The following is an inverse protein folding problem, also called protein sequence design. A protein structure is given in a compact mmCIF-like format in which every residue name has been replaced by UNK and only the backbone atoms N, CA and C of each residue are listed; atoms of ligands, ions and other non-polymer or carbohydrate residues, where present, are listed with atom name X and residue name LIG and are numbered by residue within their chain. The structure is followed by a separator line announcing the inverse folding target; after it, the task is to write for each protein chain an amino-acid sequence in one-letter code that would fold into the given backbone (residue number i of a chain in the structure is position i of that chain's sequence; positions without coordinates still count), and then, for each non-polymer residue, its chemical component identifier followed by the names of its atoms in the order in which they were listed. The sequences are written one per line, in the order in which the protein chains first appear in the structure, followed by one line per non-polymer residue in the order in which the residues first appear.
data_IF_678457576365
#
_entry.id   IF_678457576365
#
_cell.length_a   1.000
_cell.length_b   1.000
_cell.length_c   1.000
_cell.angle_alpha   90.00
_cell.angle_beta   90.00
_cell.angle_gamma   90.00
#
_symmetry.space_group_name_H-M   'P 1'
#
loop_
_entity.id
_entity.type
_entity.pdbx_description
1 polymer ?
#
# COMPACT_ATOMS: atom_id res chain seq x y z
N UNK A 1 -3.70 -20.55 17.29
CA UNK A 1 -4.34 -18.84 17.84
C UNK A 1 -4.24 -18.43 15.75
N UNK A 2 -5.05 -17.86 15.28
CA UNK A 2 -5.05 -17.06 14.08
C UNK A 2 -3.70 -16.24 13.86
N UNK A 3 -3.09 -15.98 13.37
CA UNK A 3 -2.08 -15.28 12.99
C UNK A 3 -2.45 -14.05 12.28
N UNK A 4 -2.30 -12.84 12.40
CA UNK A 4 -2.56 -11.53 11.81
C UNK A 4 -1.25 -11.23 11.47
N UNK A 5 -1.32 -10.97 9.57
CA UNK A 5 -0.01 -11.02 9.41
C UNK A 5 -0.06 -9.56 8.49
N UNK A 6 1.38 -8.79 8.65
CA UNK A 6 1.35 -7.75 8.20
C UNK A 6 2.34 -7.36 6.87
N UNK A 7 2.18 -7.63 5.81
CA UNK A 7 2.78 -7.43 4.61
C UNK A 7 3.62 -6.19 4.46
N UNK A 8 4.90 -6.43 4.13
CA UNK A 8 5.51 -5.11 3.66
C UNK A 8 6.23 -5.60 2.46
N UNK A 9 6.05 -3.92 1.52
CA UNK A 9 6.20 -4.20 0.42
C UNK A 9 7.17 -2.90 0.20
N UNK A 10 8.08 -2.78 -0.56
CA UNK A 10 8.92 -1.71 -0.62
C UNK A 10 9.85 -1.73 -2.48
N UNK A 11 9.51 -0.33 -2.82
CA UNK A 11 10.03 -0.74 -4.65
C UNK A 11 11.07 -0.34 -4.46
N UNK A 12 12.15 -0.11 -3.61
CA UNK A 12 13.56 -0.21 -3.75
C UNK A 12 14.34 -1.51 -2.57
N UNK A 13 13.15 -2.48 -2.53
CA UNK A 13 13.89 -3.68 -1.90
C UNK A 13 14.20 -3.77 -0.78
N UNK A 14 13.83 -2.88 0.57
CA UNK A 14 14.68 -2.57 1.59
C UNK A 14 13.57 -3.53 2.76
N UNK A 15 14.22 -3.74 3.83
CA UNK A 15 13.80 -4.28 4.85
C UNK A 15 12.62 -3.20 6.28
N UNK A 16 11.26 -3.72 6.29
CA UNK A 16 11.34 -2.56 7.89
C UNK A 16 12.52 -2.00 8.68
N UNK A 17 12.62 -1.27 9.10
CA UNK A 17 12.99 -0.82 10.24
C UNK A 17 12.53 -1.46 11.75
N UNK A 18 13.33 -1.50 12.98
CA UNK A 18 12.95 -2.26 13.94
C UNK A 18 11.69 -0.92 14.76
N UNK A 19 11.85 0.46 14.26
CA UNK A 19 11.12 1.52 15.07
C UNK A 19 9.68 1.29 14.15
N UNK A 20 9.85 1.07 13.06
CA UNK A 20 8.37 0.89 12.12
C UNK A 20 7.47 -0.49 12.20
N UNK A 21 8.37 -1.22 12.46
CA UNK A 21 8.15 -2.75 13.00
C UNK A 21 7.24 -2.72 14.22
N UNK A 22 7.89 -1.86 15.65
CA UNK A 22 7.57 -1.61 16.57
C UNK A 22 6.13 -0.77 16.93
N UNK A 23 6.18 0.57 16.03
CA UNK A 23 5.00 0.71 15.67
C UNK A 23 3.92 0.34 15.36
N UNK A 24 3.83 -0.16 14.17
CA UNK A 24 3.05 -1.01 13.94
C UNK A 24 2.53 -2.64 14.45
N UNK A 25 3.50 -3.18 15.20
CA UNK A 25 3.11 -3.99 15.88
C UNK A 25 2.13 -3.48 17.19
N UNK A 26 2.34 -2.50 18.13
CA UNK A 26 1.38 -1.33 18.72
C UNK A 26 0.49 -1.42 18.26
N UNK A 27 0.61 -0.52 16.88
CA UNK A 27 -1.17 0.22 16.31
C UNK A 27 -2.04 -1.14 16.38
N UNK A 28 -1.56 -2.42 15.71
CA UNK A 28 -2.07 -3.69 15.61
C UNK A 28 -2.72 -4.30 16.66
N UNK A 29 -1.85 -3.94 17.65
CA UNK A 29 -2.21 -4.85 18.98
C UNK A 29 -3.20 -3.50 19.52
N UNK A 30 -2.95 -2.61 19.85
CA UNK A 30 -4.24 -1.53 20.25
C UNK A 30 -5.70 -1.44 19.26
N UNK A 31 -5.72 -1.77 18.08
CA UNK A 31 -6.78 -2.03 17.31
C UNK A 31 -7.60 -2.96 17.77
N UNK A 32 -6.62 -4.27 18.25
CA UNK A 32 -7.25 -5.47 17.94
C UNK A 32 -7.83 -5.70 19.67
N UNK A 33 -6.89 -5.25 20.57
CA UNK A 33 -7.21 -4.86 22.00
C UNK A 33 -8.86 -4.45 22.18
N UNK A 34 -8.81 -2.89 21.10
CA UNK A 34 -10.35 -2.16 21.67
C UNK A 34 -11.36 -3.56 20.80
N UNK A 35 -11.17 -4.30 20.02
CA UNK A 35 -12.15 -5.31 19.19
C UNK A 35 -12.38 -6.96 20.25
N UNK A 36 -11.03 -6.91 20.50
CA UNK A 36 -10.68 -8.28 21.17
C UNK A 36 -9.88 -8.44 22.45
N UNK A 37 -10.31 -8.50 23.49
CA UNK A 37 -9.43 -9.46 24.37
C UNK A 37 -8.08 -10.23 24.69
N UNK A 38 -8.29 -11.32 23.45
CA UNK A 38 -7.07 -12.04 23.04
C UNK A 38 -6.22 -11.84 22.78
N UNK A 39 -5.26 -12.42 22.94
CA UNK A 39 -3.65 -11.98 22.72
C UNK A 39 -3.39 -12.14 21.65
N UNK A 40 -2.89 -11.29 20.22
CA UNK A 40 -2.67 -11.50 18.90
C UNK A 40 -1.51 -11.65 19.00
N UNK A 41 -1.18 -12.74 17.98
CA UNK A 41 0.04 -13.45 17.22
C UNK A 41 0.49 -12.71 15.74
N UNK A 42 1.21 -11.92 15.73
CA UNK A 42 2.17 -10.53 14.43
C UNK A 42 2.74 -11.33 13.28
N UNK A 43 2.41 -11.80 12.69
CA UNK A 43 3.60 -12.09 11.41
C UNK A 43 3.59 -11.22 10.51
N UNK A 44 5.16 -10.79 10.30
CA UNK A 44 5.46 -10.30 9.17
C UNK A 44 5.96 -10.91 7.83
N UNK A 45 5.71 -10.45 6.94
CA UNK A 45 5.72 -10.42 6.04
C UNK A 45 6.00 -10.16 4.17
N UNK A 46 7.95 -10.27 4.43
CA UNK A 46 7.78 -9.37 3.38
C UNK A 46 8.11 -10.38 1.90
N UNK A 47 7.14 -8.68 1.20
CA UNK A 47 6.29 -9.25 -0.43
C UNK A 47 7.83 -9.03 -1.68
N UNK A 48 8.27 -9.92 -2.17
CA UNK A 48 8.64 -9.44 -3.42
C UNK A 48 8.85 -8.71 -4.56
N UNK A 49 7.77 -7.64 -4.03
CA UNK A 49 7.24 -6.73 -5.29
C UNK A 49 7.95 -6.20 -6.40
N UNK A 50 7.21 -5.85 -7.35
CA UNK A 50 8.25 -4.82 -8.62
C UNK A 50 8.89 -3.76 -8.13
N UNK A 51 10.30 -3.63 -8.54
CA UNK A 51 11.31 -2.57 -7.93
C UNK A 51 11.28 -1.75 -8.75
N UNK A 52 11.56 -0.22 -8.52
CA UNK A 52 11.91 0.92 -9.06
C UNK A 52 13.33 0.61 -9.58
N UNK A 53 13.60 1.70 -10.65
CA UNK A 53 15.00 1.79 -11.34
C UNK A 53 15.22 3.25 -11.05
N UNK A 54 14.79 4.00 -11.24
CA UNK A 54 14.90 5.71 -11.18
C UNK A 54 14.92 5.94 -9.95
N UNK A 55 14.37 5.61 -8.72
CA UNK A 55 14.46 5.90 -7.12
C UNK A 55 13.43 6.84 -6.70
N UNK A 56 13.00 7.68 -7.60
CA UNK A 56 12.08 8.94 -7.22
C UNK A 56 10.62 8.27 -7.88
N UNK A 57 10.05 6.78 -7.94
CA UNK A 57 9.20 6.76 -8.67
C UNK A 57 7.93 6.10 -6.85
N UNK A 58 9.06 5.85 -6.40
CA UNK A 58 8.57 5.16 -5.17
C UNK A 58 6.75 5.79 -4.62
N UNK A 59 6.28 6.89 -4.74
CA UNK A 59 5.38 7.10 -4.56
C UNK A 59 4.15 6.11 -5.79
N UNK A 60 4.56 5.70 -7.00
CA UNK A 60 3.50 5.85 -8.33
C UNK A 60 3.92 4.19 -7.92
N UNK A 61 5.08 3.28 -7.45
CA UNK A 61 4.87 2.07 -6.88
C UNK A 61 3.61 1.58 -6.01
N UNK A 62 3.55 2.16 -5.28
CA UNK A 62 2.85 2.10 -3.92
C UNK A 62 1.25 2.51 -4.31
N UNK A 63 1.03 3.72 -5.17
CA UNK A 63 -0.14 3.93 -5.27
C UNK A 63 -0.87 2.57 -6.76
N UNK A 64 0.42 1.53 -7.09
CA UNK A 64 0.16 0.89 -8.47
C UNK A 64 -0.07 0.05 -7.24
N UNK A 65 0.50 -0.79 -6.15
CA UNK A 65 0.55 -1.83 -5.71
C UNK A 65 -1.13 -2.20 -5.02
N UNK A 66 -1.47 -0.57 -4.48
CA UNK A 66 -2.34 -0.50 -3.72
C UNK A 66 -3.82 -0.73 -4.72
N UNK A 67 -3.70 -0.67 -6.05
CA UNK A 67 -4.24 -0.63 -7.08
C UNK A 67 -4.50 -2.31 -7.22
N UNK A 68 -3.44 -2.82 -7.81
CA UNK A 68 -3.55 -4.39 -7.85
C UNK A 68 -3.97 -5.47 -6.49
N UNK A 69 -3.56 -4.84 -5.65
CA UNK A 69 -4.07 -5.49 -4.40
C UNK A 69 -5.57 -5.61 -4.53
N UNK A 70 -6.32 -4.24 -4.42
CA UNK A 70 -7.55 -4.09 -4.54
C UNK A 70 -8.16 -5.41 -5.10
N UNK A 71 -7.89 -5.16 -6.82
CA UNK A 71 -7.86 -6.17 -7.79
C UNK A 71 -7.98 -7.28 -7.22
N UNK A 72 -6.94 -7.78 -7.08
CA UNK A 72 -6.71 -9.38 -6.64
C UNK A 72 -5.99 -9.54 -4.88
N UNK A 73 -6.39 -9.48 -4.32
CA UNK A 73 -5.46 -9.21 -2.76
C UNK A 73 -4.41 -11.05 -3.03
N UNK A 74 -5.07 -11.72 -3.58
CA UNK A 74 -3.79 -13.14 -3.62
C UNK A 74 -2.19 -12.68 -4.29
N UNK A 75 -2.26 -11.06 -4.93
CA UNK A 75 -0.94 -10.67 -5.29
C UNK A 75 0.16 -10.91 -3.99
N UNK A 76 -0.59 -10.50 -2.82
CA UNK A 76 0.26 -10.49 -1.74
C UNK A 76 1.09 -11.88 -1.05
N UNK A 77 0.33 -13.10 -1.57
CA UNK A 77 0.26 -14.08 -1.04
C UNK A 77 1.56 -14.96 -2.32
N UNK A 78 0.93 -14.40 -3.48
CA UNK A 78 1.79 -14.90 -4.69
C UNK A 78 3.34 -14.05 -4.57
N UNK A 79 3.56 -13.09 -3.55
CA UNK A 79 4.59 -12.38 -3.87
C UNK A 79 4.75 -11.37 -5.03
N UNK A 80 3.59 -11.38 -5.42
CA UNK A 80 3.51 -10.39 -6.73
C UNK A 80 4.19 -11.21 -7.98
N UNK A 81 4.49 -12.65 -8.08
CA UNK A 81 5.19 -13.34 -8.76
C UNK A 81 5.34 -13.44 -10.24
N UNK A 82 3.54 -12.93 -11.03
CA UNK A 82 3.45 -12.64 -12.07
C UNK A 82 3.74 -10.98 -12.73
N UNK A 83 4.59 -10.34 -11.79
CA UNK A 83 5.16 -9.20 -12.19
C UNK A 83 6.29 -8.89 -11.49
N UNK A 84 7.55 -8.90 -12.62
CA UNK A 84 8.90 -8.88 -12.38
C UNK A 84 9.07 -6.88 -11.91
N UNK A 85 8.33 -6.52 -13.15
CA UNK A 85 8.53 -4.82 -13.34
C UNK A 85 7.29 -4.26 -13.20
N UNK A 86 6.98 -2.96 -12.89
CA UNK A 86 6.15 -2.38 -13.53
C UNK A 86 7.02 -1.49 -14.76
N UNK A 87 6.36 -1.55 -15.75
CA UNK A 87 6.21 -0.79 -17.21
C UNK A 87 6.36 0.93 -16.78
N UNK A 88 7.03 1.69 -17.43
CA UNK A 88 6.67 3.11 -17.95
C UNK A 88 5.08 3.25 -18.05
N UNK A 89 4.03 2.61 -18.99
CA UNK A 89 3.31 2.74 -19.17
C UNK A 89 2.35 1.85 -17.83
N UNK A 90 2.07 1.33 -17.11
CA UNK A 90 1.43 0.97 -15.95
C UNK A 90 1.69 2.26 -15.01
N UNK A 91 2.98 3.20 -15.05
CA UNK A 91 3.31 4.11 -13.93
C UNK A 91 2.23 5.17 -15.13
N UNK A 92 2.37 5.36 -15.98
CA UNK A 92 2.18 6.64 -16.73
C UNK A 92 -0.02 6.31 -16.45
N UNK A 93 -0.54 5.16 -16.11
CA UNK A 93 -1.77 4.64 -16.34
C UNK A 93 -2.14 5.61 -14.94
N UNK A 94 -1.64 4.86 -14.18
CA UNK A 94 -1.48 5.59 -12.39
C UNK A 94 -1.69 7.19 -12.35
N UNK A 95 -0.59 7.44 -13.01
CA UNK A 95 -0.53 9.33 -13.28
C UNK A 95 -1.86 10.35 -13.52
N UNK A 96 -2.28 9.02 -14.99
CA UNK A 96 -3.49 10.12 -15.69
C UNK A 96 -4.53 9.86 -14.90
N UNK A 97 -4.73 8.37 -14.35
CA UNK A 97 -6.08 8.17 -13.76
C UNK A 97 -6.16 9.12 -12.19
N UNK A 98 -5.09 9.42 -11.57
CA UNK A 98 -4.57 10.23 -10.12
C UNK A 98 -5.20 11.59 -10.74
N UNK A 99 -4.84 12.24 -11.91
CA UNK A 99 -3.99 13.43 -12.26
C UNK A 99 -5.96 13.47 -12.60
N UNK A 100 -6.71 12.64 -12.93
CA UNK A 100 -8.06 13.09 -13.62
C UNK A 100 -9.06 13.21 -12.13
N UNK A 101 -8.92 12.05 -11.41
CA UNK A 101 -9.51 12.58 -10.22
C UNK A 101 -9.42 13.60 -9.47
N UNK A 102 -8.31 13.80 -9.49
CA UNK A 102 -7.64 15.00 -8.71
C UNK A 102 -8.36 16.28 -9.23
N UNK A 103 -8.04 16.44 -10.15
CA UNK A 103 -8.71 17.28 -11.02
C UNK A 103 -10.57 17.61 -11.61
N UNK A 104 -11.20 16.66 -10.99
CA UNK A 104 -12.89 16.60 -10.41
C UNK A 104 -12.72 16.93 -9.39
N UNK A 105 -11.79 16.16 -8.10
CA UNK A 105 -11.96 16.89 -6.98
C UNK A 105 -12.34 18.88 -6.78
N UNK A 106 -10.98 19.34 -7.84
CA UNK A 106 -10.90 20.46 -7.89
C UNK A 106 -12.45 21.25 -8.15
N UNK A 107 -12.63 20.62 -9.61
CA UNK A 107 -13.99 20.92 -10.35
C UNK A 107 -14.94 21.19 -9.26
N UNK A 108 -15.30 20.15 -8.34
CA UNK A 108 -16.42 19.96 -7.72
C UNK A 108 -16.44 20.49 -6.31
N UNK A 109 -15.11 20.90 -5.98
CA UNK A 109 -15.05 22.01 -4.79
C UNK A 109 -15.44 23.88 -5.40
N UNK A 110 -14.95 23.91 -6.55
CA UNK A 110 -14.96 24.45 -7.06
C UNK A 110 -16.85 25.35 -7.34
N UNK A 111 -17.20 24.20 -7.78
CA UNK A 111 -18.92 24.45 -8.18
C UNK A 111 -19.56 24.31 -6.91
N UNK A 112 -19.16 23.84 -5.64
CA UNK A 112 -20.34 24.22 -4.33
C UNK A 112 -19.15 24.98 -2.82
N UNK A 113 -19.60 26.71 -3.41
CA UNK A 113 -18.33 27.50 -3.07
C UNK A 113 -18.95 27.35 -1.08
N UNK A 114 -20.45 26.28 -0.67
CA UNK A 114 -20.77 26.28 1.17
C UNK A 114 -20.05 25.27 1.71
N UNK A 115 -18.95 24.59 0.68
CA UNK A 115 -18.44 23.79 1.84
C UNK A 115 -16.66 24.02 2.23
N UNK A 116 -16.24 24.97 1.41
CA UNK A 116 -15.21 25.42 2.05
C UNK A 116 -15.02 26.06 3.70
#
# INVERSE_FOLDING_TARGET
MAAETIYYLDSLGGIPSKDLEEIMNQGVTINHAQKSKKRLNLKWVRVMCPKQTGGVECGYFVMKYMKDIVSDVNRLKQNFSTVKEYTEDDILQVREEWALYAATLIKNAQADPTKA
#
